data_IF_484927564935
#
_entry.id   IF_484927564935
#
_cell.length_a   1.000
_cell.length_b   1.000
_cell.length_c   1.000
_cell.angle_alpha   90.00
_cell.angle_beta   90.00
_cell.angle_gamma   90.00
#
_symmetry.space_group_name_H-M   'P 1'
#
loop_
_entity.id
_entity.type
_entity.pdbx_description
1 polymer ?
#
# COMPACT_ATOMS: atom_id res chain seq x y z
N UNK A 1 -19.91 6.61 9.50
CA UNK A 1 -20.12 6.58 8.65
C UNK A 1 -18.80 5.16 7.89
N UNK A 2 -19.23 4.48 7.41
CA UNK A 2 -18.43 3.71 6.84
C UNK A 2 -17.35 4.61 5.75
N UNK A 3 -16.16 3.97 5.78
CA UNK A 3 -15.00 4.27 5.11
C UNK A 3 -15.63 4.42 3.47
N UNK A 4 -15.21 5.35 3.13
CA UNK A 4 -15.80 5.09 1.05
C UNK A 4 -14.83 4.20 0.70
N UNK A 5 -15.61 3.87 -0.73
CA UNK A 5 -15.08 2.71 -1.42
C UNK A 5 -13.94 3.26 -1.86
N UNK A 6 -12.54 2.49 -2.06
CA UNK A 6 -11.36 2.82 -2.72
C UNK A 6 -11.27 3.87 -4.39
N UNK A 7 -12.28 3.76 -4.95
CA UNK A 7 -12.87 3.66 -6.28
C UNK A 7 -12.73 5.44 -6.58
N UNK A 8 -13.21 5.73 -5.21
CA UNK A 8 -13.69 7.22 -5.23
C UNK A 8 -12.05 8.10 -5.29
N UNK A 9 -11.33 7.32 -4.87
CA UNK A 9 -10.05 7.80 -4.75
C UNK A 9 -8.35 7.64 -5.59
N UNK A 10 -9.19 6.26 -6.77
CA UNK A 10 -7.68 5.59 -6.83
C UNK A 10 -7.28 6.42 -8.10
N UNK A 11 -7.68 7.25 -8.58
CA UNK A 11 -7.30 8.30 -9.57
C UNK A 11 -6.25 9.16 -9.43
N UNK A 12 -5.23 9.51 -10.20
CA UNK A 12 -3.93 10.74 -9.68
C UNK A 12 -4.86 12.08 -10.38
N UNK A 13 -5.83 13.04 -10.32
CA UNK A 13 -6.35 14.12 -10.86
C UNK A 13 -5.73 14.87 -10.29
N UNK A 14 -5.92 15.01 -8.83
CA UNK A 14 -5.84 16.05 -7.71
C UNK A 14 -3.79 16.30 -7.64
N UNK A 15 -3.88 17.76 -7.45
CA UNK A 15 -2.54 17.97 -6.93
C UNK A 15 -2.46 17.43 -5.85
N UNK A 16 -0.97 17.16 -5.55
CA UNK A 16 -0.67 16.67 -4.18
C UNK A 16 -0.63 17.60 -3.06
N UNK A 17 -1.20 16.90 -2.31
CA UNK A 17 -1.52 17.30 -0.65
C UNK A 17 -1.23 16.44 0.34
N UNK A 18 0.21 16.93 1.01
CA UNK A 18 1.09 16.47 1.30
C UNK A 18 1.47 17.34 2.45
N UNK A 19 1.36 18.45 2.52
CA UNK A 19 2.10 19.70 3.67
C UNK A 19 1.21 19.41 4.88
N UNK A 20 1.89 18.76 5.55
CA UNK A 20 0.98 18.68 7.25
C UNK A 20 0.97 19.36 7.83
N UNK A 21 1.69 20.61 8.20
CA UNK A 21 1.78 22.36 8.38
C UNK A 21 0.76 23.20 8.29
N UNK A 22 0.15 22.67 6.88
CA UNK A 22 -1.09 23.56 6.61
C UNK A 22 -2.36 22.24 6.82
N UNK A 23 -2.14 21.40 7.23
CA UNK A 23 -3.31 19.76 7.40
C UNK A 23 -3.50 19.89 8.48
N UNK A 24 -4.74 20.03 9.49
CA UNK A 24 -5.19 19.87 10.64
C UNK A 24 -5.48 18.51 10.86
N UNK A 25 -5.12 17.79 12.13
CA UNK A 25 -6.18 16.62 12.08
C UNK A 25 -5.58 15.09 10.92
N UNK A 26 -4.56 15.37 10.56
CA UNK A 26 -4.73 14.16 9.39
C UNK A 26 -4.50 13.00 10.20
N UNK A 27 -5.03 11.78 9.58
CA UNK A 27 -5.59 10.62 10.36
C UNK A 27 -4.15 10.02 9.80
N UNK A 28 -3.48 8.98 11.48
CA UNK A 28 -2.02 8.17 10.90
C UNK A 28 -2.33 7.63 10.02
N UNK A 29 -1.27 6.61 9.04
CA UNK A 29 -1.33 5.71 8.69
C UNK A 29 -1.56 4.27 9.46
N UNK A 30 -2.44 3.22 8.34
CA UNK A 30 -2.38 2.01 8.94
C UNK A 30 -1.24 0.78 9.07
N UNK A 31 -0.40 1.47 8.50
CA UNK A 31 0.94 0.78 8.01
C UNK A 31 1.79 0.75 9.12
N UNK A 32 1.93 -0.16 9.82
CA UNK A 32 2.63 -0.11 11.18
C UNK A 32 4.02 -0.58 10.50
N UNK A 33 4.43 -1.57 10.02
CA UNK A 33 5.99 -1.78 10.36
C UNK A 33 5.93 -1.63 8.29
N UNK A 34 7.13 -1.44 7.61
CA UNK A 34 7.47 -1.06 6.28
C UNK A 34 8.78 -1.98 6.11
N UNK A 35 9.36 -2.51 6.93
CA UNK A 35 10.28 -3.75 7.06
C UNK A 35 10.32 -4.48 7.90
N UNK A 36 10.02 -5.65 7.16
CA UNK A 36 10.28 -6.92 8.30
C UNK A 36 10.94 -8.26 7.58
N UNK A 37 10.85 -9.56 8.77
CA UNK A 37 11.87 -10.42 8.42
C UNK A 37 13.21 -9.65 9.29
N UNK A 38 14.69 -10.63 8.53
CA UNK A 38 15.69 -9.82 8.78
C UNK A 38 16.33 -9.16 8.10
N UNK A 39 16.40 -7.17 8.64
CA UNK A 39 17.03 -6.22 7.85
C UNK A 39 18.33 -6.38 7.89
N UNK A 40 18.92 -7.07 8.80
CA UNK A 40 20.86 -7.25 8.21
C UNK A 40 21.13 -8.08 7.67
N UNK A 41 20.16 -8.95 7.38
CA UNK A 41 20.80 -10.25 6.33
C UNK A 41 20.77 -9.55 4.95
N UNK A 42 21.56 -9.94 4.31
CA UNK A 42 21.64 -10.21 2.52
C UNK A 42 21.02 -11.43 2.08
N UNK A 43 20.29 -10.75 1.26
CA UNK A 43 20.21 -12.29 0.51
C UNK A 43 20.34 -12.28 -1.35
N UNK A 44 20.30 -13.32 -1.42
CA UNK A 44 20.75 -13.67 -2.66
C UNK A 44 19.70 -13.19 -3.81
N UNK A 45 18.70 -13.23 -3.93
CA UNK A 45 17.52 -13.13 -4.84
C UNK A 45 16.78 -12.17 -4.03
N UNK A 46 16.19 -11.11 -5.00
CA UNK A 46 15.56 -10.22 -4.80
C UNK A 46 14.02 -10.34 -5.93
N UNK A 47 13.42 -10.25 -5.11
CA UNK A 47 11.81 -10.29 -6.34
C UNK A 47 10.72 -9.47 -5.58
N UNK A 48 10.41 -8.71 -6.88
CA UNK A 48 10.10 -7.09 -6.71
C UNK A 48 7.84 -7.32 -7.26
N UNK A 49 7.49 -6.39 -6.70
CA UNK A 49 5.59 -6.31 -7.25
C UNK A 49 5.29 -4.83 -7.33
N UNK A 50 5.87 -4.87 -8.90
CA UNK A 50 5.54 -3.77 -9.91
C UNK A 50 4.45 -3.45 -9.81
N UNK A 51 3.93 -1.68 -10.06
CA UNK A 51 2.79 -1.28 -10.49
C UNK A 51 2.29 -1.15 -12.05
N UNK A 52 1.46 -1.65 -12.63
CA UNK A 52 1.56 -1.39 -14.22
C UNK A 52 0.49 0.09 -14.40
N UNK A 53 0.14 0.45 -13.87
CA UNK A 53 -0.56 2.08 -13.84
C UNK A 53 -0.20 2.67 -13.00
N UNK A 54 -0.43 3.65 -13.21
CA UNK A 54 -0.21 5.34 -12.09
C UNK A 54 -1.68 4.91 -11.37
N UNK A 55 -1.46 5.10 -10.17
CA UNK A 55 -2.32 4.84 -9.18
C UNK A 55 -2.54 5.30 -7.88
N UNK A 56 -3.28 6.01 -6.89
CA UNK A 56 -3.21 5.95 -5.58
C UNK A 56 -3.68 4.63 -4.70
N UNK A 57 -2.51 4.08 -3.83
CA UNK A 57 -3.27 3.70 -2.77
C UNK A 57 -3.27 3.36 -1.59
N UNK A 58 -4.26 3.75 -1.00
CA UNK A 58 -4.51 3.87 0.55
C UNK A 58 -4.20 3.30 1.41
N UNK A 59 -3.66 3.94 2.19
CA UNK A 59 -2.87 3.23 3.40
C UNK A 59 -3.39 1.69 4.14
N UNK A 60 -4.57 1.39 3.91
CA UNK A 60 -5.32 0.55 4.49
C UNK A 60 -5.15 -0.42 3.23
N UNK A 61 -4.90 -0.09 2.08
CA UNK A 61 -5.01 -1.33 1.01
C UNK A 61 -3.27 -2.00 1.13
N UNK A 62 -2.53 -0.73 1.39
CA UNK A 62 -0.69 -1.11 1.73
C UNK A 62 -0.56 -1.67 3.28
N UNK A 63 -1.68 -1.80 4.21
CA UNK A 63 -1.37 -2.83 5.33
C UNK A 63 -2.03 -4.29 5.21
N UNK A 64 -3.35 -3.94 4.53
CA UNK A 64 -3.67 -5.55 4.24
C UNK A 64 -3.03 -6.18 3.39
N UNK A 65 -2.12 -5.58 1.88
CA UNK A 65 -1.76 -6.11 1.09
C UNK A 65 0.02 -6.53 2.29
N UNK A 66 0.26 -6.17 2.96
CA UNK A 66 1.45 -6.46 4.08
C UNK A 66 1.15 -7.56 4.57
N UNK A 67 0.01 -7.77 5.69
CA UNK A 67 -0.35 -8.40 6.61
C UNK A 67 -0.73 -10.38 5.45
N UNK A 68 -1.22 -9.56 4.33
CA UNK A 68 -1.69 -11.10 3.65
C UNK A 68 0.08 -11.89 3.19
N UNK A 69 0.78 -11.35 2.77
CA UNK A 69 2.06 -11.33 2.09
C UNK A 69 3.16 -11.86 3.19
N UNK A 70 2.96 -11.08 4.53
CA UNK A 70 4.19 -11.30 5.99
C UNK A 70 3.59 -12.69 6.15
N UNK A 71 2.56 -12.93 6.39
CA UNK A 71 1.84 -14.03 7.23
C UNK A 71 2.24 -15.34 6.53
N UNK A 72 2.53 -15.24 4.85
CA UNK A 72 2.38 -16.60 4.18
C UNK A 72 4.23 -16.71 4.34
N UNK A 73 4.63 -15.76 3.97
CA UNK A 73 6.22 -15.60 3.79
C UNK A 73 6.99 -15.78 5.04
N UNK A 74 6.43 -15.57 6.23
CA UNK A 74 6.78 -15.99 7.46
C UNK A 74 6.72 -17.80 7.79
N UNK A 75 5.53 -18.35 7.21
CA UNK A 75 4.99 -19.80 7.36
C UNK A 75 5.98 -20.19 6.99
N UNK A 76 6.76 -20.07 5.60
CA UNK A 76 7.76 -21.06 4.66
C UNK A 76 9.30 -20.50 4.64
N UNK A 77 9.51 -19.54 5.68
CA UNK A 77 10.90 -19.10 5.38
C UNK A 77 11.23 -19.00 6.87
N UNK A 78 10.12 -18.98 7.62
CA UNK A 78 10.97 -18.64 9.50
C UNK A 78 11.14 -17.17 9.04
N UNK A 79 10.93 -16.39 10.43
CA UNK A 79 11.61 -14.86 11.06
C UNK A 79 12.59 -14.52 10.20
N UNK A 80 13.89 -15.23 10.08
CA UNK A 80 14.63 -14.67 9.87
C UNK A 80 15.75 -15.20 8.10
N UNK A 81 14.66 -15.88 7.61
CA UNK A 81 14.80 -16.26 6.15
C UNK A 81 14.63 -15.27 4.95
N UNK A 82 13.78 -14.41 5.50
CA UNK A 82 13.32 -13.64 4.25
C UNK A 82 13.47 -11.92 4.94
N UNK A 83 13.70 -10.73 4.01
CA UNK A 83 13.50 -9.66 3.89
C UNK A 83 12.47 -8.94 3.49
N UNK A 84 11.21 -8.66 3.87
CA UNK A 84 9.92 -8.24 3.13
C UNK A 84 9.87 -6.53 3.25
N UNK A 85 9.80 -5.90 2.39
CA UNK A 85 9.93 -4.31 2.50
C UNK A 85 8.86 -3.80 1.63
N UNK A 86 8.14 -2.90 2.62
CA UNK A 86 7.11 -1.79 1.53
C UNK A 86 7.71 -0.72 0.92
N UNK A 87 8.40 -0.12 -0.26
CA UNK A 87 8.51 0.67 -0.53
C UNK A 87 8.10 1.90 -0.66
N UNK A 88 6.70 1.98 -1.20
CA UNK A 88 5.96 2.94 -1.20
C UNK A 88 5.21 3.85 0.32
N UNK A 89 5.24 4.82 0.95
CA UNK A 89 4.82 5.73 1.49
C UNK A 89 3.04 6.19 1.58
N UNK A 90 2.49 6.37 2.19
CA UNK A 90 0.92 6.95 2.38
C UNK A 90 1.62 8.52 2.47
N UNK A 91 2.05 9.29 1.50
CA UNK A 91 1.98 10.77 1.88
C UNK A 91 0.78 11.75 1.78
N UNK A 92 0.17 11.20 0.45
CA UNK A 92 -1.14 12.10 -0.11
C UNK A 92 -2.15 12.06 0.77
N UNK A 93 -2.69 12.90 1.24
CA UNK A 93 -3.56 13.48 2.07
C UNK A 93 -5.02 13.53 1.50
N UNK A 94 -6.11 12.08 1.79
CA UNK A 94 -6.89 12.39 1.11
C UNK A 94 -8.52 13.32 2.06
N UNK A 95 -9.28 14.03 1.05
CA UNK A 95 -10.05 14.48 2.37
C UNK A 95 -11.45 14.06 1.04
N UNK A 96 -12.78 14.45 2.51
CA UNK A 96 -13.99 14.09 1.97
C UNK A 96 -14.75 15.39 2.60
N UNK A 97 -15.80 15.41 1.71
CA UNK A 97 -17.02 16.06 2.19
C UNK A 97 -17.67 15.14 2.34
N UNK A 98 -17.82 14.82 4.23
CA UNK A 98 -19.08 14.08 4.37
C UNK A 98 -20.26 14.76 4.90
N UNK A 99 -21.18 14.25 4.30
CA UNK A 99 -22.97 14.33 3.95
C UNK A 99 -23.16 13.91 5.48
N UNK A 100 -23.32 14.71 6.52
CA UNK A 100 -24.53 14.07 7.48
C UNK A 100 -25.60 13.08 6.82
N UNK A 101 -25.81 11.75 8.09
CA UNK A 101 -26.62 10.94 7.57
C UNK A 101 -27.75 10.48 8.55
N UNK A 102 -29.22 10.56 8.51
CA UNK A 102 -29.70 10.41 9.86
C UNK A 102 -31.15 11.68 9.88
N UNK A 103 -31.96 11.17 10.39
CA UNK A 103 -33.34 12.17 10.80
C UNK A 103 -32.19 13.77 10.85
N UNK A 104 -32.79 14.15 10.41
CA UNK A 104 -32.37 15.94 10.42
C UNK A 104 -31.01 16.37 9.73
N UNK A 105 -30.70 15.22 9.28
CA UNK A 105 -29.31 15.69 8.37
C UNK A 105 -29.52 16.62 7.68
N UNK A 106 -30.47 17.30 7.21
CA UNK A 106 -30.03 18.47 6.32
C UNK A 106 -30.61 19.59 7.35
N UNK A 107 -30.64 19.54 8.44
CA UNK A 107 -30.79 20.80 8.96
C UNK A 107 -28.96 20.92 9.45
N UNK A 108 -28.13 20.00 9.31
CA UNK A 108 -26.58 20.01 10.05
C UNK A 108 -25.59 20.46 8.52
N UNK A 109 -26.08 19.87 7.62
CA UNK A 109 -25.57 20.12 6.31
C UNK A 109 -25.75 20.91 5.55
N UNK A 110 -24.66 21.73 5.24
CA UNK A 110 -24.66 23.01 4.72
C UNK A 110 -24.85 22.46 2.84
N UNK A 111 -25.02 21.40 2.41
CA UNK A 111 -24.93 20.79 1.51
C UNK A 111 -23.63 21.23 0.99
N UNK A 112 -23.31 22.17 -0.55
CA UNK A 112 -22.47 21.81 -1.27
C UNK A 112 -21.50 23.34 -0.75
N UNK A 113 -22.06 24.27 0.21
CA UNK A 113 -21.41 25.02 0.57
C UNK A 113 -20.41 25.11 1.62
N UNK A 114 -19.13 25.46 1.28
CA UNK A 114 -17.73 25.03 1.86
C UNK A 114 -17.27 23.55 1.93
N UNK A 115 -17.62 23.31 0.60
CA UNK A 115 -17.56 21.71 0.29
C UNK A 115 -15.99 21.46 0.62
N UNK A 116 -14.79 22.03 1.06
CA UNK A 116 -13.30 21.90 1.19
C UNK A 116 -13.65 20.86 2.65
N UNK A 117 -13.51 19.31 1.99
CA UNK A 117 -13.42 18.48 2.99
C UNK A 117 -13.00 18.33 4.14
N UNK A 118 -12.99 17.58 5.06
CA UNK A 118 -11.88 16.75 6.26
C UNK A 118 -11.47 16.00 5.44
N UNK A 119 -10.19 16.10 6.37
CA UNK A 119 -8.72 14.74 6.15
C UNK A 119 -9.54 13.68 6.42
N UNK A 120 -9.52 12.64 5.92
CA UNK A 120 -10.04 10.73 6.32
C UNK A 120 -8.96 9.78 6.17
N UNK A 121 -7.70 10.53 5.69
CA UNK A 121 -6.97 9.27 5.54
C UNK A 121 -5.88 9.44 4.63
N UNK A 122 -4.78 8.82 4.49
CA UNK A 122 -3.43 8.94 3.25
C UNK A 122 -3.96 7.87 2.48
N UNK A 123 -2.78 8.05 1.74
CA UNK A 123 -2.37 7.46 0.14
C UNK A 123 -1.27 7.15 -0.57
N UNK A 124 -0.71 6.52 -0.96
CA UNK A 124 0.54 6.15 -1.95
C UNK A 124 0.62 6.89 -3.15
N UNK A 125 1.08 7.50 -3.57
CA UNK A 125 1.03 7.80 -5.04
C UNK A 125 2.04 6.89 -5.83
N UNK A 126 1.79 6.11 -6.60
CA UNK A 126 2.39 5.25 -7.11
C UNK A 126 2.20 5.74 -9.10
N UNK A 127 3.51 5.58 -9.26
CA UNK A 127 3.82 5.58 -10.79
C UNK A 127 3.30 4.32 -12.04
N UNK A 128 3.60 3.95 -12.58
CA UNK A 128 3.18 2.79 -13.57
C UNK A 128 5.12 2.43 -13.71
N UNK A 129 5.32 1.22 -13.18
CA UNK A 129 6.73 0.81 -13.33
C UNK A 129 7.35 0.99 -11.45
N UNK A 130 6.66 1.51 -10.89
CA UNK A 130 7.28 1.77 -9.75
C UNK A 130 6.89 0.75 -8.69
N UNK A 131 8.27 0.32 -8.04
CA UNK A 131 8.40 -0.83 -7.03
C UNK A 131 7.25 -0.47 -5.90
N UNK A 132 6.83 -1.45 -5.26
CA UNK A 132 5.41 -1.17 -4.26
C UNK A 132 6.04 -2.17 -2.89
N UNK A 133 6.46 -3.70 -3.33
CA UNK A 133 6.88 -4.28 -2.36
C UNK A 133 8.28 -5.11 -2.81
N UNK A 134 9.09 -5.43 -2.05
CA UNK A 134 10.13 -6.13 -2.27
C UNK A 134 10.21 -7.31 -1.36
N UNK A 135 10.59 -8.52 -1.20
CA UNK A 135 10.95 -9.47 -0.60
C UNK A 135 12.33 -10.24 -1.34
N UNK A 136 13.63 -10.16 -0.13
CA UNK A 136 14.66 -10.65 -0.48
C UNK A 136 14.22 -12.37 0.25
N UNK A 137 15.10 -13.37 -0.60
CA UNK A 137 14.80 -14.43 -0.08
C UNK A 137 16.14 -15.40 -0.67
N UNK A 138 16.24 -16.86 0.37
CA UNK A 138 17.49 -17.43 -0.64
C UNK A 138 16.74 -18.13 -1.45
N UNK A 139 17.73 -18.71 -2.51
CA UNK A 139 17.21 -19.40 -3.87
C UNK A 139 16.64 -20.41 -3.88
N UNK A 140 16.57 -21.09 -2.64
CA UNK A 140 15.62 -22.16 -2.39
C UNK A 140 13.83 -21.79 -2.40
N UNK A 141 14.08 -20.78 -1.74
CA UNK A 141 12.24 -19.94 -1.34
C UNK A 141 11.70 -19.02 -2.18
N UNK A 142 12.25 -18.90 -3.36
CA UNK A 142 12.04 -18.18 -4.49
C UNK A 142 10.55 -18.31 -4.52
N UNK A 143 10.42 -19.48 -4.78
CA UNK A 143 8.71 -20.14 -5.03
C UNK A 143 7.81 -19.22 -4.09
N UNK A 144 8.22 -19.23 -3.02
CA UNK A 144 7.40 -18.79 -1.87
C UNK A 144 7.24 -17.53 -1.60
N UNK A 145 8.83 -16.44 -1.82
CA UNK A 145 8.54 -14.93 -2.25
C UNK A 145 7.56 -15.03 -3.41
N UNK A 146 7.41 -15.57 -4.48
CA UNK A 146 6.33 -15.01 -5.81
C UNK A 146 4.97 -15.38 -5.30
N UNK A 147 4.80 -16.10 -4.69
CA UNK A 147 3.26 -16.48 -4.30
C UNK A 147 2.64 -15.23 -2.82
N UNK A 148 4.35 -14.93 -2.30
CA UNK A 148 3.36 -13.96 -1.24
C UNK A 148 3.57 -12.64 -1.67
N UNK A 149 4.13 -12.30 -3.00
CA UNK A 149 3.78 -11.52 -4.16
C UNK A 149 2.53 -11.44 -4.43
N UNK A 150 2.32 -12.27 -5.13
CA UNK A 150 0.61 -12.78 -5.91
C UNK A 150 -0.03 -12.76 -4.54
N UNK A 151 -0.08 -13.10 -3.22
CA UNK A 151 -1.07 -12.57 -2.06
C UNK A 151 -1.23 -11.17 -1.94
N UNK A 152 0.00 -10.75 -1.86
CA UNK A 152 0.20 -9.18 -1.98
C UNK A 152 -0.47 -8.18 -2.97
N UNK A 153 -0.79 -8.86 -4.07
CA UNK A 153 -1.35 -8.22 -5.19
C UNK A 153 -2.66 -8.28 -5.64
N UNK A 154 -3.37 -9.15 -4.96
CA UNK A 154 -4.29 -9.47 -4.65
C UNK A 154 -5.47 -8.41 -3.54
N UNK A 155 -4.44 -7.88 -3.13
CA UNK A 155 -5.02 -6.61 -2.01
C UNK A 155 -4.92 -5.09 -2.14
N UNK A 156 -4.19 -4.92 -3.14
CA UNK A 156 -4.05 -3.69 -3.98
C UNK A 156 -5.13 -3.34 -5.14
N UNK A 157 -5.24 -1.75 -5.62
CA UNK A 157 -6.09 -1.76 -5.93
C UNK A 157 -5.50 -1.34 -7.55
N UNK A 158 -4.25 -1.94 -8.34
CA UNK A 158 -3.89 -1.64 -9.29
C UNK A 158 -3.53 -3.55 -9.81
N UNK A 159 -3.58 -3.89 -11.09
CA UNK A 159 -3.19 -5.08 -11.54
C UNK A 159 -0.98 -4.42 -11.69
N UNK A 160 -0.40 -5.82 -10.59
CA UNK A 160 0.86 -5.77 -10.56
C UNK A 160 1.62 -6.91 -11.40
N UNK A 161 2.53 -6.13 -11.83
CA UNK A 161 3.72 -7.81 -11.85
C UNK A 161 4.65 -8.10 -11.21
N UNK A 162 5.19 -8.92 -11.43
CA UNK A 162 6.02 -9.86 -10.19
C UNK A 162 7.49 -9.59 -11.49
N UNK A 163 8.44 -9.06 -10.63
CA UNK A 163 9.75 -8.91 -11.20
C UNK A 163 10.73 -9.51 -10.31
N UNK A 164 11.92 -10.20 -10.94
CA UNK A 164 13.04 -10.79 -10.30
C UNK A 164 14.19 -9.61 -10.49
N UNK A 165 14.97 -8.71 -9.78
CA UNK A 165 15.55 -8.23 -9.86
C UNK A 165 17.10 -8.53 -9.15
N UNK A 166 17.18 -9.08 -8.43
CA UNK A 166 18.64 -9.78 -8.13
C UNK A 166 18.33 -11.78 -8.17
N UNK A 167 19.61 -12.11 -8.24
CA UNK A 167 19.63 -13.53 -8.88
C UNK A 167 18.81 -13.94 -9.37
N UNK A 168 18.73 -13.69 -10.47
CA UNK A 168 18.14 -14.22 -11.47
C UNK A 168 18.60 -15.88 -11.95
N UNK A 169 20.28 -15.69 -12.09
CA UNK A 169 20.93 -16.56 -12.37
C UNK A 169 21.12 -17.80 -11.74
N UNK A 170 20.68 -17.36 -10.10
CA UNK A 170 20.47 -18.53 -8.97
C UNK A 170 19.10 -19.29 -9.11
N UNK A 171 18.29 -19.03 -10.10
CA UNK A 171 16.77 -19.86 -10.18
C UNK A 171 16.83 -20.67 -11.28
N UNK A 172 16.90 -21.37 -11.03
CA UNK A 172 16.54 -22.69 -11.75
C UNK A 172 15.36 -22.29 -12.10
N UNK A 173 14.72 -22.31 -13.66
CA UNK A 173 13.48 -22.92 -14.06
C UNK A 173 12.63 -23.95 -14.18
#
# INVERSE_FOLDING_TARGET
MALRPARCYRTIERRSYTRKEYVRAVPQPKVVHYVMGNPSAEFPVQVQLVSKSDILIRHNALESSRIAGNKYILSECGRTGYLFNIRVYPHEILRENKMAAGAGADRISDGMRLSFGKAVGTAAKVKKGQEIITIGVNPEKFYAAKEALRRCSMKLPTACKIVVTKGKELIKD
#
